data_IF_411646924209
#
_entry.id   IF_411646924209
#
_cell.length_a   1.000
_cell.length_b   1.000
_cell.length_c   1.000
_cell.angle_alpha   90.00
_cell.angle_beta   90.00
_cell.angle_gamma   90.00
#
_symmetry.space_group_name_H-M   'P 1'
#
loop_
_entity.id
_entity.type
_entity.pdbx_description
1 polymer ?
#
# COMPACT_ATOMS: atom_id res chain seq x y z
N UNK A 1 -21.73 5.05 16.99
CA UNK A 1 -20.50 4.53 16.15
C UNK A 1 -19.84 3.46 16.86
N UNK A 2 -19.52 2.40 15.82
CA UNK A 2 -18.96 1.53 16.34
C UNK A 2 -17.36 2.16 16.28
N UNK A 3 -16.36 2.10 17.48
CA UNK A 3 -15.05 2.17 17.98
C UNK A 3 -14.51 1.44 16.44
N UNK A 4 -13.22 2.91 16.34
CA UNK A 4 -12.48 2.22 14.88
C UNK A 4 -11.61 1.19 15.11
N UNK A 5 -11.00 0.82 16.23
CA UNK A 5 -10.45 0.20 17.00
C UNK A 5 -10.76 -1.79 16.79
N UNK A 6 -11.99 -1.65 16.91
CA UNK A 6 -13.03 -3.02 17.01
C UNK A 6 -13.53 -3.45 15.61
N UNK A 7 -13.40 -1.96 14.88
CA UNK A 7 -14.02 -2.49 13.34
C UNK A 7 -12.69 -2.62 12.31
N UNK A 8 -11.48 -2.81 12.99
CA UNK A 8 -10.15 -2.76 12.22
C UNK A 8 -9.48 -4.31 12.70
N UNK A 9 -9.94 -4.55 14.42
CA UNK A 9 -9.63 -5.90 14.50
C UNK A 9 -11.05 -6.76 13.86
N UNK A 10 -11.71 -7.11 13.91
CA UNK A 10 -12.99 -7.22 12.93
C UNK A 10 -12.28 -7.94 11.70
N UNK A 11 -12.18 -6.63 10.53
CA UNK A 11 -11.31 -7.00 9.19
C UNK A 11 -10.04 -7.93 9.50
N UNK A 12 -9.05 -7.92 10.46
CA UNK A 12 -8.03 -8.54 10.91
C UNK A 12 -8.48 -10.19 11.38
N UNK A 13 -9.47 -10.18 11.91
CA UNK A 13 -10.05 -11.63 12.73
C UNK A 13 -10.59 -12.63 11.02
N UNK A 14 -10.98 -11.86 10.56
CA UNK A 14 -12.08 -12.22 9.02
C UNK A 14 -10.80 -12.80 8.10
N UNK A 15 -10.25 -11.75 7.75
CA UNK A 15 -9.13 -11.78 7.21
C UNK A 15 -7.90 -13.56 7.05
N UNK A 16 -7.86 -14.25 8.15
CA UNK A 16 -7.45 -15.35 8.85
C UNK A 16 -8.03 -16.53 7.69
N UNK A 17 -9.23 -16.04 7.45
CA UNK A 17 -9.63 -16.73 6.63
C UNK A 17 -9.29 -15.90 5.36
N UNK A 18 -8.12 -17.33 3.92
CA UNK A 18 -8.53 -16.70 3.31
C UNK A 18 -8.90 -16.92 1.77
N UNK A 19 -10.22 -17.76 2.34
CA UNK A 19 -11.67 -17.71 1.14
C UNK A 19 -12.56 -16.46 1.68
N UNK A 20 -12.58 -15.52 2.88
CA UNK A 20 -13.58 -15.01 3.49
C UNK A 20 -13.22 -14.10 2.23
N UNK A 21 -14.43 -12.79 1.63
CA UNK A 21 -15.17 -12.20 0.87
C UNK A 21 -15.22 -11.07 1.24
N UNK A 22 -14.68 -9.86 1.64
CA UNK A 22 -15.21 -8.63 2.12
C UNK A 22 -16.29 -7.76 1.02
N UNK A 23 -17.05 -7.84 1.80
CA UNK A 23 -18.69 -6.96 1.19
C UNK A 23 -18.72 -5.62 1.78
N UNK A 24 -18.78 -5.03 2.46
CA UNK A 24 -19.44 -3.62 2.59
C UNK A 24 -17.99 -2.99 3.64
N UNK A 25 -16.70 -3.10 2.60
CA UNK A 25 -16.04 -2.18 3.32
C UNK A 25 -15.88 -0.68 2.89
N UNK A 26 -16.94 0.20 1.85
CA UNK A 26 -17.00 1.24 1.55
C UNK A 26 -18.15 1.92 2.39
N UNK A 27 -18.91 1.06 3.22
CA UNK A 27 -19.79 1.63 4.40
C UNK A 27 -18.82 1.92 5.66
N UNK A 28 -17.14 1.42 5.59
CA UNK A 28 -16.64 1.75 7.12
C UNK A 28 -15.82 3.32 6.47
N UNK A 29 -16.04 3.88 5.57
CA UNK A 29 -15.42 5.21 5.14
C UNK A 29 -16.59 6.05 5.35
N UNK A 30 -17.71 5.43 6.38
CA UNK A 30 -18.49 6.38 6.97
C UNK A 30 -18.50 6.82 8.21
N UNK A 31 -17.69 6.32 8.31
CA UNK A 31 -17.20 6.32 10.37
C UNK A 31 -16.72 6.86 10.83
N UNK A 32 -16.63 8.45 11.56
CA UNK A 32 -16.08 9.45 11.28
C UNK A 32 -15.06 9.18 12.66
N UNK A 33 -14.79 8.05 13.19
CA UNK A 33 -13.78 7.88 14.12
C UNK A 33 -12.47 7.13 13.32
N UNK A 34 -12.82 6.54 12.33
CA UNK A 34 -11.48 6.35 11.57
C UNK A 34 -10.75 7.42 10.69
N UNK A 35 -11.65 8.65 10.66
CA UNK A 35 -10.76 9.86 10.44
C UNK A 35 -10.03 10.51 11.12
N UNK A 36 -10.46 10.42 12.92
CA UNK A 36 -10.27 10.94 13.64
C UNK A 36 -8.53 10.26 13.97
N UNK A 37 -8.70 9.33 13.73
CA UNK A 37 -7.33 8.14 13.88
C UNK A 37 -6.71 8.21 12.69
N UNK A 38 -6.74 8.46 12.02
CA UNK A 38 -6.13 8.64 10.23
C UNK A 38 -5.67 10.42 10.80
N UNK A 39 -6.38 11.04 11.10
CA UNK A 39 -5.74 12.42 10.98
C UNK A 39 -4.76 12.31 12.41
N UNK A 40 -4.72 12.24 13.84
CA UNK A 40 -4.04 12.02 14.73
C UNK A 40 -2.64 11.08 14.03
N UNK A 41 -2.76 10.46 13.60
CA UNK A 41 -1.67 9.25 13.00
C UNK A 41 -0.63 10.02 12.06
N UNK A 42 -1.53 11.32 11.60
CA UNK A 42 -1.11 11.65 10.16
C UNK A 42 -0.42 13.65 10.97
N UNK A 43 -0.73 13.80 12.17
CA UNK A 43 -0.56 14.91 12.51
C UNK A 43 1.09 15.52 12.68
N UNK A 44 1.54 14.56 13.09
CA UNK A 44 3.09 14.84 13.53
C UNK A 44 4.26 14.63 12.49
N UNK A 45 3.36 14.19 11.10
CA UNK A 45 4.47 14.48 10.22
C UNK A 45 4.58 15.67 9.19
N UNK A 46 6.07 16.41 9.13
CA UNK A 46 5.86 17.33 8.91
C UNK A 46 5.90 17.51 6.79
N UNK A 47 5.45 16.91 6.47
CA UNK A 47 5.42 16.27 4.80
C UNK A 47 3.47 16.53 4.84
N UNK A 48 3.00 16.60 5.90
CA UNK A 48 1.37 16.99 5.81
C UNK A 48 1.07 18.47 6.00
N UNK A 49 2.11 19.47 6.42
CA UNK A 49 2.22 20.95 5.96
C UNK A 49 2.69 21.49 4.56
N UNK A 50 2.67 20.34 3.61
CA UNK A 50 2.95 20.70 2.34
C UNK A 50 1.36 21.04 1.55
N UNK A 51 1.07 21.93 1.12
CA UNK A 51 0.45 22.08 0.16
C UNK A 51 0.00 21.31 -1.02
N UNK A 52 -1.33 20.79 -1.05
CA UNK A 52 -1.31 19.70 -2.48
C UNK A 52 -2.02 21.14 -3.68
N UNK A 53 -2.81 20.54 -4.63
CA UNK A 53 -3.35 21.24 -5.84
C UNK A 53 -4.34 22.17 -5.00
N UNK A 54 -5.07 21.74 -3.77
CA UNK A 54 -6.18 22.48 -3.43
C UNK A 54 -5.78 23.53 -2.65
N UNK A 55 -4.22 23.64 -2.21
CA UNK A 55 -3.83 24.86 -1.46
C UNK A 55 -3.98 24.66 0.27
N UNK A 56 -4.75 23.34 0.38
CA UNK A 56 -4.62 23.44 1.86
C UNK A 56 -3.67 22.42 2.49
N UNK A 57 -3.95 22.76 3.76
CA UNK A 57 -2.77 21.69 5.05
C UNK A 57 -3.65 21.03 6.19
N UNK A 58 -3.32 20.43 6.59
CA UNK A 58 -3.67 19.39 7.85
C UNK A 58 -3.66 20.56 9.00
N UNK A 59 -3.29 21.83 8.93
CA UNK A 59 -4.03 22.82 9.57
C UNK A 59 -5.37 23.23 9.83
N UNK A 60 -6.33 22.76 8.56
CA UNK A 60 -7.34 23.54 8.41
C UNK A 60 -8.75 22.59 8.80
N UNK A 61 -7.78 20.81 9.57
CA UNK A 61 -8.83 20.15 9.66
C UNK A 61 -9.88 20.64 10.71
N UNK A 62 -11.28 19.97 10.20
CA UNK A 62 -12.15 20.29 11.82
C UNK A 62 -12.88 19.21 11.44
N UNK A 63 -14.29 18.69 12.13
CA UNK A 63 -14.83 17.65 12.24
C UNK A 63 -16.63 18.01 11.20
N UNK A 64 -16.16 19.66 10.84
CA UNK A 64 -17.20 19.44 10.17
C UNK A 64 -16.62 19.14 8.56
N UNK A 65 -15.21 19.44 8.45
CA UNK A 65 -14.76 19.37 6.99
C UNK A 65 -14.78 17.61 6.82
N UNK A 66 -14.39 16.69 7.45
CA UNK A 66 -14.77 15.56 7.96
C UNK A 66 -15.76 14.76 7.50
N UNK A 67 -16.76 15.40 8.23
CA UNK A 67 -18.23 15.68 7.83
C UNK A 67 -18.84 15.39 5.91
N UNK A 68 -18.10 16.64 5.44
CA UNK A 68 -18.61 16.83 4.11
C UNK A 68 -17.52 16.00 2.88
N UNK A 69 -16.65 15.18 3.48
CA UNK A 69 -16.16 14.59 3.14
C UNK A 69 -16.77 13.17 3.03
N UNK A 70 -17.20 12.58 3.91
CA UNK A 70 -18.36 11.67 4.10
C UNK A 70 -19.51 11.71 3.73
N UNK A 71 -19.88 13.36 3.43
CA UNK A 71 -21.08 13.42 2.83
C UNK A 71 -21.09 13.18 1.30
N UNK A 72 -19.46 14.10 0.30
CA UNK A 72 -19.32 13.17 -0.91
C UNK A 72 -18.76 12.08 -1.02
N UNK A 73 -18.49 10.82 -0.21
CA UNK A 73 -18.49 9.57 -0.52
C UNK A 73 -19.86 8.75 -0.35
N UNK A 74 -20.92 9.13 0.35
CA UNK A 74 -22.03 8.35 0.94
C UNK A 74 -22.84 8.79 -0.80
N UNK A 75 -22.66 9.79 -1.34
CA UNK A 75 -23.25 10.02 -2.74
C UNK A 75 -22.62 9.56 -3.93
N UNK A 76 -21.43 9.05 -3.57
CA UNK A 76 -20.18 8.87 -4.76
C UNK A 76 -19.78 9.69 -5.88
N UNK A 77 -20.26 11.11 -5.27
CA UNK A 77 -19.44 12.60 -5.50
C UNK A 77 -18.36 12.66 -5.42
N UNK A 78 -17.73 11.84 -4.62
CA UNK A 78 -15.89 12.59 -4.34
C UNK A 78 -15.26 11.84 -5.52
N UNK A 79 -14.36 13.24 -5.98
CA UNK A 79 -13.52 13.12 -7.19
C UNK A 79 -12.08 13.19 -6.38
N UNK A 80 -11.00 12.30 -6.10
CA UNK A 80 -9.67 12.71 -5.85
C UNK A 80 -9.30 14.22 -6.51
N UNK A 81 -8.23 14.31 -5.85
CA UNK A 81 -7.76 15.87 -6.91
C UNK A 81 -6.56 15.14 -7.50
N UNK A 82 -5.79 15.54 -8.64
CA UNK A 82 -4.68 15.20 -9.09
C UNK A 82 -3.26 16.00 -8.45
N UNK A 83 -2.45 14.90 -8.01
CA UNK A 83 -1.15 15.23 -6.91
C UNK A 83 -0.53 16.15 -7.58
N UNK A 84 -0.29 17.87 -7.27
CA UNK A 84 1.24 18.16 -6.95
C UNK A 84 2.45 17.51 -7.34
N UNK A 85 2.72 17.69 -8.94
CA UNK A 85 4.56 17.31 -8.64
C UNK A 85 5.15 17.95 -8.17
N UNK A 86 6.65 17.33 -8.29
CA UNK A 86 7.88 18.21 -7.61
C UNK A 86 8.70 17.39 -7.72
N UNK A 87 9.80 17.65 -8.11
CA UNK A 87 11.32 17.03 -8.08
C UNK A 87 12.13 17.26 -6.91
N UNK A 88 12.29 15.48 -6.24
CA UNK A 88 13.36 16.01 -5.48
C UNK A 88 15.03 15.89 -6.13
N UNK A 89 16.48 16.41 -5.96
CA UNK A 89 17.05 16.04 -5.89
C UNK A 89 17.70 14.29 -5.57
N UNK A 90 18.39 13.39 -6.31
CA UNK A 90 18.79 12.23 -5.53
C UNK A 90 20.27 12.58 -5.45
N UNK A 91 20.99 11.71 -4.66
CA UNK A 91 22.71 12.10 -4.66
C UNK A 91 23.72 11.60 -5.64
N UNK A 92 22.86 11.27 -6.51
CA UNK A 92 23.67 10.97 -7.57
C UNK A 92 23.38 12.27 -8.88
N UNK A 93 22.69 13.29 -8.76
CA UNK A 93 22.26 14.16 -9.27
C UNK A 93 21.06 13.81 -10.45
N UNK A 94 20.38 13.01 -10.05
CA UNK A 94 18.96 12.81 -11.11
C UNK A 94 17.99 13.20 -9.81
N UNK A 95 16.36 13.02 -10.92
CA UNK A 95 16.09 14.52 -9.86
C UNK A 95 15.11 12.95 -9.80
N UNK A 96 13.82 12.85 -8.74
CA UNK A 96 12.83 12.11 -8.30
C UNK A 96 11.92 12.45 -8.07
N UNK A 97 10.85 12.39 -8.64
CA UNK A 97 9.38 12.80 -9.03
C UNK A 97 8.26 12.41 -7.87
N UNK A 98 7.94 13.42 -7.27
CA UNK A 98 7.06 13.49 -5.85
C UNK A 98 5.92 14.03 -6.04
N UNK A 99 4.96 13.11 -6.33
CA UNK A 99 3.13 13.50 -6.17
C UNK A 99 3.05 14.48 -4.82
N UNK A 100 2.14 15.04 -4.32
CA UNK A 100 1.94 15.87 -3.43
C UNK A 100 0.04 15.58 -3.20
N UNK A 101 -0.47 14.49 -3.07
CA UNK A 101 -1.86 14.37 -3.11
C UNK A 101 -2.74 15.45 -2.21
N UNK A 102 -3.55 16.25 -2.30
CA UNK A 102 -4.27 17.03 -1.89
C UNK A 102 -4.98 16.90 -0.34
N UNK A 103 -5.21 17.48 0.74
CA UNK A 103 -4.95 17.03 2.12
C UNK A 103 -6.44 15.96 2.32
N UNK A 104 -7.38 16.17 1.85
CA UNK A 104 -8.78 15.61 2.50
C UNK A 104 -8.15 14.36 1.64
N UNK A 105 -8.26 14.38 0.08
CA UNK A 105 -7.33 12.99 -0.71
C UNK A 105 -6.49 12.00 -0.01
N UNK A 106 -5.50 12.65 1.09
CA UNK A 106 -3.94 12.21 2.38
C UNK A 106 -5.38 11.27 3.51
N UNK A 107 -6.26 12.25 3.90
CA UNK A 107 -6.91 11.46 4.64
C UNK A 107 -7.87 10.35 4.50
N UNK A 108 -8.54 10.89 3.44
CA UNK A 108 -9.51 9.56 2.68
C UNK A 108 -8.31 8.08 2.54
N UNK A 109 -7.11 8.15 1.60
CA UNK A 109 -6.44 7.14 1.52
C UNK A 109 -5.77 6.99 2.74
N UNK A 110 -5.48 7.32 3.61
CA UNK A 110 -5.17 7.12 5.15
C UNK A 110 -6.42 5.87 5.87
N UNK A 111 -7.84 6.53 5.63
CA UNK A 111 -8.74 5.45 6.15
C UNK A 111 -8.97 4.03 5.27
N UNK A 112 -8.45 4.46 3.87
CA UNK A 112 -8.52 2.80 2.79
C UNK A 112 -7.10 2.43 3.44
N UNK A 113 -5.86 2.88 3.42
CA UNK A 113 -4.74 1.91 3.75
C UNK A 113 -4.97 1.18 5.00
N UNK A 114 -5.71 1.89 6.35
CA UNK A 114 -6.16 1.03 7.29
C UNK A 114 -7.02 -0.19 7.31
N UNK A 115 -7.87 0.38 6.74
CA UNK A 115 -8.51 -1.29 6.40
C UNK A 115 -7.87 -2.17 5.26
N UNK A 116 -7.28 -1.40 4.33
CA UNK A 116 -6.29 -2.43 3.72
C UNK A 116 -5.29 -3.17 4.34
N UNK A 117 -4.43 -2.56 5.51
CA UNK A 117 -3.55 -3.55 5.87
C UNK A 117 -4.11 -4.14 7.09
N UNK A 118 -5.52 -3.72 7.47
CA UNK A 118 -6.11 -4.99 8.48
C UNK A 118 -6.59 -6.14 7.70
N UNK A 119 -6.92 -6.03 6.60
CA UNK A 119 -7.27 -7.56 5.64
C UNK A 119 -5.96 -7.77 5.37
N UNK A 120 -4.83 -7.23 4.68
CA UNK A 120 -3.73 -8.10 4.00
C UNK A 120 -2.86 -8.35 4.52
N UNK A 121 -2.24 -7.70 6.25
CA UNK A 121 -1.33 -7.74 6.74
C UNK A 121 -0.52 -9.21 6.75
N UNK A 122 -1.83 -9.89 7.49
CA UNK A 122 -2.08 -11.32 8.27
C UNK A 122 -1.38 -12.08 6.98
N UNK A 123 -1.40 -11.77 6.24
CA UNK A 123 -1.19 -12.62 4.57
C UNK A 123 -0.20 -12.43 3.97
N UNK A 124 0.67 -11.03 4.50
CA UNK A 124 1.83 -11.19 3.45
C UNK A 124 2.57 -12.18 4.28
N UNK A 125 3.69 -12.72 3.13
CA UNK A 125 4.56 -13.82 3.20
C UNK A 125 6.14 -12.92 4.40
N UNK A 126 6.47 -13.92 5.16
CA UNK A 126 7.81 -13.61 6.65
C UNK A 126 8.73 -12.84 5.56
N UNK A 127 8.80 -12.90 4.86
CA UNK A 127 10.41 -12.76 3.02
C UNK A 127 10.03 -10.89 2.91
N UNK A 128 8.55 -10.77 2.98
CA UNK A 128 8.31 -9.28 3.03
C UNK A 128 8.67 -8.33 4.13
N UNK A 129 9.20 -7.21 4.20
CA UNK A 129 10.00 -6.04 4.39
C UNK A 129 9.29 -4.81 4.51
N UNK A 130 9.28 -4.31 3.23
CA UNK A 130 9.12 -2.72 2.72
C UNK A 130 7.75 -2.90 3.54
N UNK A 131 7.62 -1.15 3.90
CA UNK A 131 6.23 -0.28 4.56
C UNK A 131 5.81 -1.11 5.17
N UNK A 132 5.82 -2.30 5.70
CA UNK A 132 4.86 -3.00 6.73
C UNK A 132 5.13 -2.49 8.37
N UNK A 133 3.80 -2.66 8.99
CA UNK A 133 4.06 -2.61 10.35
C UNK A 133 5.19 -3.39 10.91
N UNK A 134 5.57 -2.71 12.04
CA UNK A 134 6.75 -3.22 12.86
C UNK A 134 7.65 -4.24 12.21
N UNK A 135 8.19 -3.80 10.82
CA UNK A 135 9.06 -4.07 9.86
C UNK A 135 10.06 -3.19 9.32
N UNK A 136 11.26 -3.13 8.94
CA UNK A 136 12.21 -2.46 8.65
C UNK A 136 13.54 -2.60 7.98
N UNK A 137 14.87 -2.14 7.61
CA UNK A 137 15.77 -2.74 6.77
C UNK A 137 16.44 -3.50 8.09
N UNK A 138 16.45 -2.97 9.36
CA UNK A 138 17.04 -4.12 10.31
C UNK A 138 16.39 -5.23 10.56
N UNK A 139 14.97 -5.32 10.43
CA UNK A 139 14.44 -7.16 10.53
C UNK A 139 14.48 -7.10 9.27
N UNK A 140 15.28 -6.69 8.30
CA UNK A 140 15.21 -7.62 6.85
C UNK A 140 16.51 -7.79 6.72
N UNK A 141 17.90 -7.34 7.52
CA UNK A 141 19.10 -7.57 7.59
C UNK A 141 19.47 -8.68 8.88
N UNK A 142 18.39 -8.94 9.68
CA UNK A 142 18.25 -9.52 10.84
C UNK A 142 17.83 -11.43 9.98
N UNK A 143 16.64 -11.24 9.46
CA UNK A 143 16.19 -12.48 8.14
C UNK A 143 17.19 -12.77 7.29
N UNK A 144 18.22 -12.18 6.83
CA UNK A 144 19.49 -12.74 6.31
C UNK A 144 20.06 -12.99 7.38
N UNK A 145 20.83 -12.78 8.16
CA UNK A 145 21.86 -13.51 9.17
C UNK A 145 20.99 -14.75 9.54
N UNK A 146 20.19 -14.37 9.41
CA UNK A 146 19.48 -16.27 10.20
C UNK A 146 19.33 -16.91 9.64
N UNK A 147 18.55 -16.97 7.98
CA UNK A 147 17.84 -17.41 6.47
C UNK A 147 19.16 -17.87 5.60
N UNK A 148 20.35 -17.13 6.05
CA UNK A 148 21.46 -17.10 4.32
C UNK A 148 23.02 -17.90 5.07
N UNK A 149 22.61 -18.94 6.06
CA UNK A 149 23.96 -19.24 6.31
C UNK A 149 24.51 -20.53 5.26
N UNK A 150 25.59 -20.57 5.21
CA UNK A 150 26.10 -21.76 3.84
C UNK A 150 25.60 -20.85 2.78
N UNK A 151 25.01 -19.80 2.13
CA UNK A 151 24.80 -19.58 0.79
C UNK A 151 25.89 -19.17 0.45
N UNK A 152 26.23 -19.66 -0.90
CA UNK A 152 27.16 -19.43 -1.71
C UNK A 152 27.03 -18.59 -2.89
N UNK A 153 25.97 -18.16 -3.19
CA UNK A 153 25.27 -17.23 -4.53
C UNK A 153 24.19 -16.32 -3.92
N UNK A 154 23.99 -15.22 -4.27
CA UNK A 154 23.05 -14.18 -3.98
C UNK A 154 23.06 -13.91 -5.47
N UNK A 155 21.70 -13.75 -5.37
CA UNK A 155 20.98 -13.09 -7.00
C UNK A 155 20.09 -11.99 -6.59
N UNK A 156 20.62 -10.41 -6.86
CA UNK A 156 19.94 -8.99 -6.66
C UNK A 156 18.97 -8.74 -7.58
N UNK A 157 18.14 -8.67 -7.99
CA UNK A 157 17.12 -7.98 -8.69
C UNK A 157 16.36 -7.01 -8.12
N UNK A 158 16.23 -5.93 -8.77
CA UNK A 158 15.72 -4.54 -8.79
C UNK A 158 14.26 -4.27 -9.83
N UNK A 159 12.93 -3.78 -9.51
CA UNK A 159 12.15 -3.82 -10.76
C UNK A 159 11.87 -2.47 -10.41
N UNK A 160 12.60 -1.86 -11.77
CA UNK A 160 12.93 -0.75 -12.64
C UNK A 160 11.64 -0.04 -12.86
N UNK A 161 11.52 1.74 -11.96
CA UNK A 161 9.99 2.16 -12.37
C UNK A 161 9.08 1.44 -11.68
N UNK A 162 8.94 -0.10 -10.81
CA UNK A 162 8.11 -0.54 -10.01
C UNK A 162 6.76 0.57 -9.78
N UNK A 163 6.68 1.29 -9.30
CA UNK A 163 5.40 2.75 -8.68
C UNK A 163 4.72 3.07 -10.07
N UNK A 164 5.81 3.52 -11.30
CA UNK A 164 5.17 4.18 -12.10
C UNK A 164 4.51 3.32 -13.40
N UNK A 165 5.13 1.37 -13.42
CA UNK A 165 4.52 0.75 -14.07
C UNK A 165 3.18 -0.29 -13.41
N UNK A 166 2.67 -0.31 -12.37
CA UNK A 166 1.99 -0.92 -12.04
C UNK A 166 0.50 -0.84 -12.93
N UNK A 167 0.10 -2.00 -13.38
CA UNK A 167 -1.55 -1.95 -13.81
C UNK A 167 -2.34 -1.80 -13.44
N UNK A 168 -3.15 -1.10 -13.31
CA UNK A 168 -4.44 -0.84 -12.91
C UNK A 168 -5.91 -1.31 -12.86
N UNK A 169 -5.63 -2.55 -14.14
CA UNK A 169 -6.94 -3.80 -14.02
C UNK A 169 -6.41 -5.07 -13.20
N UNK A 170 -5.24 -4.94 -13.35
CA UNK A 170 -4.23 -6.51 -12.77
C UNK A 170 -4.18 -6.14 -10.89
N UNK A 171 -4.14 -4.79 -10.89
CA UNK A 171 -4.34 -3.95 -9.33
C UNK A 171 -5.76 -4.20 -8.95
N UNK A 172 -6.41 -3.97 -9.23
CA UNK A 172 -8.08 -3.77 -9.02
C UNK A 172 -8.43 -5.48 -9.21
N UNK A 173 -7.62 -6.55 -9.96
CA UNK A 173 -7.76 -7.78 -10.03
C UNK A 173 -7.42 -8.61 -9.17
N UNK A 174 -6.17 -8.46 -8.36
CA UNK A 174 -5.98 -8.67 -7.68
C UNK A 174 -6.39 -8.19 -6.10
N UNK A 175 -6.79 -7.19 -5.75
CA UNK A 175 -8.00 -6.79 -5.02
C UNK A 175 -9.52 -7.26 -5.15
N UNK A 176 -9.73 -8.11 -6.23
CA UNK A 176 -11.12 -8.08 -6.46
C UNK A 176 -11.37 -9.59 -5.96
N UNK A 177 -9.98 -10.42 -5.42
CA UNK A 177 -9.83 -12.07 -5.16
C UNK A 177 -10.36 -12.22 -3.76
N UNK A 178 -10.35 -10.74 -2.69
CA UNK A 178 -10.68 -10.78 -1.46
C UNK A 178 -11.72 -9.56 -1.26
N UNK A 179 -11.59 -8.77 -2.37
CA UNK A 179 -13.04 -7.56 -2.13
C UNK A 179 -13.63 -7.42 -2.93
N UNK A 180 -14.96 -8.00 -2.60
CA UNK A 180 -16.00 -7.99 -3.55
C UNK A 180 -16.67 -6.88 -3.07
N UNK A 181 -16.61 -5.66 -2.83
CA UNK A 181 -17.26 -4.35 -2.66
C UNK A 181 -16.84 -4.05 -3.53
N UNK A 182 -17.59 -3.35 -4.63
CA UNK A 182 -17.48 -2.56 -6.11
C UNK A 182 -17.26 -0.92 -5.95
N UNK A 183 -18.03 -1.07 -5.13
CA UNK A 183 -17.86 0.94 -4.70
C UNK A 183 -16.69 1.30 -3.48
N UNK A 184 -15.75 0.04 -3.39
CA UNK A 184 -14.53 0.43 -2.52
C UNK A 184 -13.39 0.18 -3.74
N UNK A 185 -13.66 -0.81 -4.56
CA UNK A 185 -12.85 -1.02 -5.40
C UNK A 185 -12.52 0.05 -7.11
N UNK A 186 -14.18 0.44 -7.24
CA UNK A 186 -14.23 1.92 -7.85
C UNK A 186 -13.47 3.18 -7.35
N UNK A 187 -13.26 3.22 -6.01
CA UNK A 187 -12.52 4.31 -5.45
C UNK A 187 -11.23 4.45 -5.54
N UNK A 188 -10.87 2.96 -5.26
CA UNK A 188 -9.14 2.95 -5.55
C UNK A 188 -8.83 3.30 -6.66
N UNK A 189 -9.34 2.69 -8.08
CA UNK A 189 -9.37 2.94 -9.33
C UNK A 189 -9.75 4.09 -9.44
N UNK A 190 -10.77 4.78 -8.70
CA UNK A 190 -10.41 6.55 -8.60
C UNK A 190 -9.12 7.38 -8.34
N UNK A 191 -8.59 6.54 -6.85
CA UNK A 191 -7.22 7.24 -6.74
C UNK A 191 -5.82 6.78 -8.02
N UNK A 192 -6.11 5.46 -8.40
CA UNK A 192 -5.17 5.11 -9.58
C UNK A 192 -5.35 6.33 -10.86
N UNK A 193 -5.98 6.52 -10.93
CA UNK A 193 -6.48 7.34 -12.04
C UNK A 193 -6.80 9.17 -11.80
N UNK A 194 -6.51 9.34 -10.96
CA UNK A 194 -5.86 10.71 -10.13
C UNK A 194 -5.48 12.35 -11.05
N UNK A 195 -4.59 11.53 -11.50
CA UNK A 195 -3.45 12.42 -12.43
C UNK A 195 -2.69 13.31 -11.76
N UNK A 196 -1.43 13.89 -12.07
CA UNK A 196 -0.67 14.68 -11.26
C UNK A 196 -0.96 16.22 -12.25
N UNK A 197 -0.49 17.30 -11.72
CA UNK A 197 -0.28 18.69 -11.89
C UNK A 197 1.23 18.53 -12.10
N UNK A 198 1.70 19.33 -13.41
CA UNK A 198 3.29 19.58 -13.44
C UNK A 198 3.21 20.66 -14.02
N UNK A 199 3.82 21.84 -13.36
CA UNK A 199 3.97 22.88 -14.54
C UNK A 199 2.40 23.50 -14.45
N UNK A 200 1.51 23.65 -13.70
CA UNK A 200 -0.06 23.93 -14.10
C UNK A 200 -0.66 22.85 -15.50
N UNK A 201 0.06 21.99 -15.88
CA UNK A 201 -0.44 21.06 -17.02
C UNK A 201 -1.00 19.66 -16.35
N UNK A 202 -2.18 19.58 -16.91
CA UNK A 202 -2.83 18.15 -16.52
C UNK A 202 -2.28 16.86 -17.17
N UNK A 203 -1.77 16.00 -16.25
CA UNK A 203 -0.88 14.43 -17.06
C UNK A 203 -2.15 13.55 -16.25
N UNK A 204 -3.07 12.84 -17.41
CA UNK A 204 -3.35 11.33 -16.81
C UNK A 204 -2.31 10.62 -16.49
N UNK A 205 -2.73 9.71 -15.51
CA UNK A 205 -2.11 8.47 -15.14
C UNK A 205 -3.02 7.21 -15.92
N UNK A 206 -2.17 6.32 -16.71
CA UNK A 206 -2.99 5.24 -17.31
C UNK A 206 -2.19 3.91 -16.59
N UNK A 207 -0.96 4.04 -15.73
CA UNK A 207 -0.52 2.83 -15.04
C UNK A 207 0.17 3.68 -14.06
N UNK A 208 0.20 2.97 -13.13
CA UNK A 208 1.19 3.24 -11.93
C UNK A 208 0.17 3.89 -10.44
N UNK A 209 1.26 4.06 -9.68
CA UNK A 209 0.23 4.56 -8.60
C UNK A 209 1.32 6.31 -8.61
N UNK A 210 0.61 7.45 -7.70
CA UNK A 210 1.21 8.58 -7.44
C UNK A 210 2.89 8.20 -6.70
N UNK A 211 3.90 8.30 -6.64
CA UNK A 211 4.55 8.52 -5.85
C UNK A 211 4.62 9.68 -4.69
N UNK A 212 4.27 8.79 -3.59
CA UNK A 212 3.67 9.78 -2.57
C UNK A 212 2.56 9.78 -2.36
N UNK A 213 1.36 8.99 -2.65
CA UNK A 213 -0.06 8.64 -2.75
C UNK A 213 0.42 7.84 -0.97
N UNK A 214 -0.24 7.85 -0.15
CA UNK A 214 -0.89 7.05 0.93
C UNK A 214 -1.00 5.61 1.26
N UNK A 215 -1.80 5.22 -0.09
CA UNK A 215 -2.00 4.29 -0.32
C UNK A 215 -0.92 3.23 -1.15
N UNK A 216 0.07 3.91 -1.77
CA UNK A 216 0.74 3.33 -2.67
C UNK A 216 1.64 2.43 -2.24
N UNK A 217 2.24 2.20 -0.74
CA UNK A 217 2.96 1.53 -0.12
C UNK A 217 2.08 -0.02 -0.24
N UNK A 218 0.81 0.12 0.09
CA UNK A 218 -0.03 -0.96 0.83
C UNK A 218 -0.44 -1.24 -0.12
N UNK A 219 -0.38 -0.84 -1.85
CA UNK A 219 -0.95 -1.25 -2.79
C UNK A 219 0.20 -1.99 -3.82
N UNK A 220 1.08 -1.52 -3.73
CA UNK A 220 2.78 -2.39 -3.68
C UNK A 220 2.78 -3.82 -3.08
N UNK A 221 2.99 -3.52 -1.88
CA UNK A 221 2.89 -4.74 -0.93
C UNK A 221 1.80 -5.81 -1.45
N UNK A 222 0.95 -5.26 -1.90
CA UNK A 222 -0.51 -6.39 -2.43
C UNK A 222 -0.21 -6.85 -3.84
N UNK A 223 0.24 -6.12 -4.78
CA UNK A 223 0.74 -6.46 -5.70
C UNK A 223 2.06 -7.56 -6.14
N UNK A 224 3.13 -7.25 -5.32
CA UNK A 224 4.09 -7.99 -4.96
C UNK A 224 3.82 -9.67 -3.96
N UNK A 225 2.79 -9.21 -3.32
CA UNK A 225 2.82 -10.56 -3.04
C UNK A 225 2.51 -11.81 -3.83
N UNK A 226 1.99 -11.81 -4.76
CA UNK A 226 1.80 -12.60 -5.79
C UNK A 226 2.50 -13.44 -6.24
N UNK A 227 3.98 -12.80 -6.55
CA UNK A 227 5.53 -13.03 -6.23
C UNK A 227 6.20 -13.35 -5.74
N UNK A 228 6.00 -13.04 -4.51
CA UNK A 228 6.49 -13.29 -2.88
C UNK A 228 5.81 -15.09 -2.76
N UNK A 229 4.75 -15.26 -3.19
CA UNK A 229 3.89 -16.50 -2.39
C UNK A 229 4.05 -17.49 -3.77
N UNK A 230 3.75 -17.17 -4.77
CA UNK A 230 5.16 -17.80 -6.46
C UNK A 230 6.42 -18.45 -5.94
N UNK A 231 7.21 -17.37 -5.58
CA UNK A 231 8.69 -17.58 -5.21
C UNK A 231 8.60 -18.74 -3.92
N UNK A 232 7.77 -18.80 -2.18
CA UNK A 232 7.56 -19.20 -1.60
C UNK A 232 7.23 -20.93 -2.02
N UNK A 233 6.09 -20.69 -2.81
CA UNK A 233 5.70 -22.19 -3.19
C UNK A 233 6.74 -22.84 -4.08
N UNK A 234 7.37 -21.86 -5.03
CA UNK A 234 8.34 -23.05 -5.81
C UNK A 234 10.06 -23.27 -4.68
N UNK A 235 10.43 -22.07 -3.62
CA UNK A 235 11.38 -23.07 -2.68
C UNK A 235 10.71 -23.68 -2.28
N UNK A 236 9.55 -23.88 -1.78
CA UNK A 236 9.02 -25.41 -0.49
C UNK A 236 8.54 -26.01 -1.54
N UNK A 237 8.69 -26.03 -3.01
CA UNK A 237 8.76 -27.66 -4.09
C UNK A 237 10.29 -27.84 -4.23
N UNK A 238 11.28 -27.10 -4.45
CA UNK A 238 12.49 -27.18 -4.32
C UNK A 238 13.45 -27.75 -3.51
N UNK A 239 13.02 -27.15 -2.49
CA UNK A 239 13.66 -27.89 -0.82
C UNK A 239 13.45 -28.76 -0.05
N UNK A 240 12.02 -29.41 -1.03
CA UNK A 240 11.72 -30.92 -0.77
C UNK A 240 12.38 -32.08 -0.29
N UNK A 241 12.60 -32.62 0.34
CA UNK A 241 13.41 -34.02 0.78
C UNK A 241 14.37 -33.63 1.68
N UNK A 242 15.14 -34.92 2.10
CA UNK A 242 16.05 -34.78 2.93
C UNK A 242 17.62 -34.23 2.35
N UNK A 243 17.79 -33.25 3.13
CA UNK A 243 19.27 -32.96 2.64
C UNK A 243 20.17 -33.80 2.95
N UNK A 244 21.28 -34.29 1.17
CA UNK A 244 21.89 -35.10 1.18
C UNK A 244 23.33 -34.90 1.59
N UNK A 245 23.27 -34.88 2.39
CA UNK A 245 24.98 -34.85 2.83
C UNK A 245 26.18 -34.98 1.98
N UNK A 246 25.80 -35.78 1.05
CA UNK A 246 26.71 -36.28 -0.14
C UNK A 246 26.36 -35.78 -1.12
N UNK A 247 25.24 -34.88 -1.95
CA UNK A 247 24.85 -34.32 -2.83
C UNK A 247 25.37 -33.21 -3.34
N UNK A 248 26.84 -32.67 -3.85
CA UNK A 248 27.37 -31.41 -4.02
C UNK A 248 26.73 -30.87 -5.13
N UNK A 249 25.48 -31.04 -5.70
CA UNK A 249 24.67 -30.55 -5.92
C UNK A 249 23.60 -29.92 -5.60
N UNK A 250 23.14 -30.23 -4.13
CA UNK A 250 22.41 -29.86 -3.23
C UNK A 250 22.50 -28.11 -2.99
N UNK A 251 21.43 -27.20 -3.41
CA UNK A 251 21.42 -26.02 -3.35
C UNK A 251 20.19 -25.68 -2.50
N UNK A 252 20.45 -25.11 -1.42
CA UNK A 252 18.92 -24.38 -0.36
C UNK A 252 19.15 -22.75 -1.18
N UNK A 253 17.58 -22.51 -1.77
CA UNK A 253 17.60 -21.27 -2.10
C UNK A 253 16.75 -21.09 -0.84
N UNK A 254 17.10 -19.26 -0.44
CA UNK A 254 16.21 -18.64 0.46
C UNK A 254 15.95 -17.33 -0.33
N UNK A 255 14.59 -16.31 -0.32
CA UNK A 255 14.52 -15.25 -0.36
C UNK A 255 14.00 -14.22 0.98
N UNK A 256 14.63 -13.16 0.02
CA UNK A 256 14.40 -11.87 1.09
C UNK A 256 14.02 -10.63 -0.14
N UNK A 257 12.86 -9.65 0.50
CA UNK A 257 12.45 -8.97 -0.53
C UNK A 257 11.87 -7.63 0.46
#
# INVERSE_FOLDING_TARGET
>A
MRNSENVLNSLAGHSQNPNYKFERLYRLLFNENLYADAYQMMSHKTGNMTKGTDGQTISGMSVKRIKSIIAKLRDESYQPHPAKRIYIPKKNGKQRPLGIPAFEDKLVQKVVQMILESIYEGSFEKCSHGFRPHRSCHTAMASIMEGFDGTRWFIEGDIKGFFDNIDHDIMIGILSERISDERFLRLIRKFLKAGYLEQWTFHHTYNGTPQGGIISPILANIYLDKLDKYMVEYISKFNKGKARKRNPEYKRICLLY
#
